data_IF_848669694130
#
_entry.id   IF_848669694130
#
_cell.length_a   1.000
_cell.length_b   1.000
_cell.length_c   1.000
_cell.angle_alpha   90.00
_cell.angle_beta   90.00
_cell.angle_gamma   90.00
#
_symmetry.space_group_name_H-M   'P 1'
#
loop_
_entity.id
_entity.type
_entity.pdbx_description
1 polymer ?
#
# COMPACT_ATOMS: atom_id res chain seq x y z
N UNK A 1 11.17 2.98 -9.51
CA UNK A 1 10.43 1.31 -9.82
C UNK A 1 9.38 1.56 -10.33
N UNK A 2 9.11 0.65 -11.03
CA UNK A 2 7.84 0.45 -11.83
C UNK A 2 6.38 -0.55 -11.25
N UNK A 3 5.80 0.94 -11.14
CA UNK A 3 4.43 0.45 -10.28
C UNK A 3 3.62 -0.47 -11.29
N UNK A 4 3.95 -0.69 -12.26
CA UNK A 4 3.02 -0.96 -13.31
C UNK A 4 3.37 -2.42 -13.12
N UNK A 5 4.80 -2.70 -13.20
CA UNK A 5 5.28 -4.12 -13.14
C UNK A 5 4.77 -4.90 -12.01
N UNK A 6 4.83 -4.16 -10.80
CA UNK A 6 4.19 -4.49 -9.43
C UNK A 6 2.78 -5.07 -9.49
N UNK A 7 2.04 -3.94 -10.15
CA UNK A 7 0.71 -4.43 -10.36
C UNK A 7 0.37 -6.13 -11.21
N UNK A 8 1.61 -6.37 -12.05
CA UNK A 8 1.52 -7.59 -12.82
C UNK A 8 1.40 -8.12 -12.15
N UNK A 9 2.55 -8.57 -11.12
CA UNK A 9 2.73 -9.76 -10.34
C UNK A 9 2.48 -9.77 -9.04
N UNK A 10 0.82 -8.90 -8.48
CA UNK A 10 0.08 -9.24 -7.52
C UNK A 10 -1.00 -9.99 -8.06
N UNK A 11 -1.43 -11.25 -6.53
CA UNK A 11 -2.37 -12.13 -6.91
C UNK A 11 -3.68 -11.27 -7.71
N UNK A 12 -4.51 -12.01 -8.15
CA UNK A 12 -5.73 -11.18 -8.88
C UNK A 12 -6.85 -10.69 -7.85
N UNK A 13 -7.18 -11.11 -6.68
CA UNK A 13 -8.23 -10.82 -5.20
C UNK A 13 -7.28 -9.15 -4.79
N UNK A 14 -6.02 -9.21 -5.02
CA UNK A 14 -5.30 -7.66 -4.31
C UNK A 14 -5.38 -6.46 -5.59
N UNK A 15 -5.56 -7.18 -6.41
CA UNK A 15 -5.40 -6.42 -7.75
C UNK A 15 -7.10 -5.74 -7.76
N UNK A 16 -7.93 -6.54 -7.86
CA UNK A 16 -9.42 -6.50 -7.67
C UNK A 16 -9.50 -5.20 -6.47
N UNK A 17 -9.08 -5.67 -5.67
CA UNK A 17 -9.56 -4.77 -4.62
C UNK A 17 -8.84 -3.46 -4.34
N UNK A 18 -7.02 -3.08 -5.11
CA UNK A 18 -7.23 -2.01 -5.65
C UNK A 18 -7.95 -1.05 -6.52
N UNK A 19 -8.13 -2.04 -7.38
CA UNK A 19 -9.14 -1.04 -8.70
C UNK A 19 -10.10 -0.63 -8.05
N UNK A 20 -11.09 -2.16 -7.02
CA UNK A 20 -12.33 -0.98 -6.67
C UNK A 20 -12.11 0.01 -5.24
N UNK A 21 -10.50 0.12 -4.77
CA UNK A 21 -10.36 1.34 -3.94
C UNK A 21 -10.33 2.09 -5.27
N UNK A 22 -9.77 2.14 -5.86
CA UNK A 22 -8.98 3.82 -6.67
C UNK A 22 -10.61 4.61 -7.10
N UNK A 23 -11.23 3.45 -7.61
CA UNK A 23 -12.93 3.95 -7.90
C UNK A 23 -13.54 4.37 -7.03
N UNK A 24 -13.77 3.96 -5.85
CA UNK A 24 -14.03 4.65 -4.23
C UNK A 24 -13.73 5.78 -4.30
N UNK A 25 -12.17 6.38 -4.25
CA UNK A 25 -11.23 7.38 -4.55
C UNK A 25 -12.02 8.28 -5.26
N UNK A 26 -11.57 8.00 -6.61
CA UNK A 26 -12.21 8.96 -7.57
C UNK A 26 -13.84 9.26 -7.47
N UNK A 27 -14.42 8.51 -7.34
CA UNK A 27 -15.94 8.42 -7.68
C UNK A 27 -16.45 9.02 -6.16
N UNK A 28 -16.06 7.97 -5.22
CA UNK A 28 -17.42 8.63 -4.16
C UNK A 28 -16.70 9.88 -2.98
N UNK A 29 -15.30 10.02 -2.51
CA UNK A 29 -14.73 10.61 -1.98
C UNK A 29 -13.93 11.70 -2.97
N UNK A 30 -14.18 11.79 -3.98
CA UNK A 30 -13.70 12.88 -4.66
C UNK A 30 -12.31 13.18 -4.42
N UNK A 31 -11.48 12.62 -4.48
CA UNK A 31 -10.26 12.57 -4.36
C UNK A 31 -9.47 12.95 -5.69
N UNK A 32 -8.75 14.24 -5.31
CA UNK A 32 -7.74 14.98 -6.54
C UNK A 32 -7.04 13.08 -7.27
N UNK A 33 -7.09 13.42 -8.52
CA UNK A 33 -5.86 12.68 -9.08
C UNK A 33 -4.33 12.23 -8.52
N UNK A 34 -3.76 13.42 -7.75
CA UNK A 34 -2.58 13.47 -7.46
C UNK A 34 -3.00 13.07 -5.87
N UNK A 35 -3.85 13.13 -4.96
CA UNK A 35 -3.91 12.47 -4.28
C UNK A 35 -4.61 11.08 -4.59
N UNK A 36 -4.63 10.59 -5.39
CA UNK A 36 -5.04 8.89 -5.78
C UNK A 36 -3.75 8.74 -5.89
N UNK A 37 -3.09 9.15 -6.89
CA UNK A 37 -1.59 8.52 -7.24
C UNK A 37 -0.87 8.62 -5.58
N UNK A 38 -0.86 9.14 -5.28
CA UNK A 38 -0.36 9.40 -3.47
C UNK A 38 -0.56 8.37 -3.01
N UNK A 39 -1.68 8.03 -3.23
CA UNK A 39 -2.18 7.05 -1.84
C UNK A 39 -1.74 5.72 -3.04
N UNK A 40 -1.69 5.33 -4.11
CA UNK A 40 -1.84 3.97 -4.62
C UNK A 40 0.07 3.68 -4.48
N UNK A 41 0.60 4.84 -4.89
CA UNK A 41 1.77 5.14 -4.52
C UNK A 41 2.00 4.51 -3.39
N UNK A 42 1.74 4.69 -2.17
CA UNK A 42 1.94 4.45 -0.86
C UNK A 42 1.59 3.22 -0.44
N UNK A 43 0.40 2.72 -1.27
CA UNK A 43 -0.30 1.04 -0.94
C UNK A 43 1.24 0.25 -1.65
N UNK A 44 1.39 0.63 -3.21
CA UNK A 44 2.57 -0.34 -3.75
C UNK A 44 3.73 -0.34 -2.76
N UNK A 45 3.94 0.96 -2.40
CA UNK A 45 5.34 0.33 -1.58
C UNK A 45 5.32 -0.31 -0.26
N UNK A 46 4.41 -0.17 0.26
CA UNK A 46 4.21 -1.37 1.62
C UNK A 46 3.78 -2.95 1.22
N UNK A 47 3.14 -3.00 0.03
CA UNK A 47 2.77 -4.41 -0.88
C UNK A 47 4.44 -5.17 -1.09
N UNK A 48 5.37 -3.71 -2.22
CA UNK A 48 6.54 -4.45 -1.86
C UNK A 48 7.59 -4.73 -0.44
N UNK A 49 6.88 -4.20 0.62
CA UNK A 49 7.60 -4.07 1.77
C UNK A 49 7.48 -5.90 2.26
N UNK A 50 5.52 -6.01 2.36
CA UNK A 50 5.37 -7.30 3.21
C UNK A 50 5.59 -8.06 1.77
N UNK A 51 5.85 -8.30 0.67
CA UNK A 51 6.58 -9.13 -0.26
C UNK A 51 8.01 -9.69 0.10
N UNK A 52 9.04 -8.57 0.60
CA UNK A 52 10.22 -9.07 1.38
C UNK A 52 9.84 -9.37 2.20
N UNK A 53 9.25 -8.89 3.08
CA UNK A 53 9.24 -9.64 4.86
C UNK A 53 8.87 -10.58 5.19
N UNK A 54 7.70 -11.37 4.09
CA UNK A 54 7.28 -12.07 4.11
C UNK A 54 7.76 -13.29 3.10
N UNK A 55 8.40 -12.60 2.39
CA UNK A 55 9.38 -14.05 1.27
C UNK A 55 8.24 -14.07 -0.06
N UNK A 56 7.08 -13.81 0.28
CA UNK A 56 6.44 -13.67 -1.02
C UNK A 56 5.15 -12.82 -1.41
N UNK A 57 4.65 -12.89 -2.41
CA UNK A 57 3.56 -11.83 -3.00
C UNK A 57 2.31 -11.96 -2.24
N UNK A 58 2.17 -10.81 -1.17
CA UNK A 58 1.11 -11.50 -0.19
C UNK A 58 -0.48 -11.18 -1.36
N UNK A 59 -1.25 -12.12 -0.46
CA UNK A 59 -2.75 -12.10 -1.42
C UNK A 59 -3.62 -11.23 -0.05
N UNK A 60 -4.58 -11.63 -0.66
CA UNK A 60 -5.73 -10.91 0.57
C UNK A 60 -5.92 -11.54 2.34
N UNK A 61 -5.49 -12.70 2.11
CA UNK A 61 -5.63 -13.47 3.41
C UNK A 61 -4.44 -13.08 4.25
N UNK A 62 -3.04 -12.88 2.95
CA UNK A 62 -1.98 -12.51 3.93
C UNK A 62 -2.06 -10.97 4.23
N UNK A 63 -2.55 -10.33 3.68
CA UNK A 63 -2.95 -8.88 4.30
C UNK A 63 -3.57 -8.47 5.55
N UNK A 64 -4.36 -9.01 5.75
CA UNK A 64 -5.83 -9.49 7.02
C UNK A 64 -4.85 -10.51 7.84
N UNK A 65 -4.18 -11.18 8.07
CA UNK A 65 -3.03 -11.83 8.97
C UNK A 65 -1.81 -11.00 9.03
N UNK A 66 -1.74 -9.78 8.73
CA UNK A 66 -0.75 -9.10 9.56
C UNK A 66 -0.72 -8.59 10.68
N UNK A 67 0.09 -8.40 11.40
CA UNK A 67 -0.09 -7.75 12.70
C UNK A 67 0.82 -6.77 13.14
N UNK A 68 0.67 -6.10 14.23
CA UNK A 68 0.67 -5.02 14.84
C UNK A 68 2.75 -4.63 14.33
N UNK A 69 2.75 -6.08 14.80
CA UNK A 69 4.70 -5.94 14.10
C UNK A 69 4.94 -5.44 13.07
N UNK A 70 4.32 -6.34 12.34
CA UNK A 70 4.62 -6.06 10.95
C UNK A 70 4.13 -4.46 10.44
N UNK A 71 3.45 -4.15 10.96
CA UNK A 71 3.27 -2.28 10.48
C UNK A 71 4.43 -1.58 10.84
N UNK A 72 4.45 -1.60 12.40
CA UNK A 72 6.06 -1.23 12.98
C UNK A 72 7.70 -1.84 12.39
N UNK A 73 7.28 -2.98 12.16
CA UNK A 73 8.85 -2.83 10.99
C UNK A 73 8.61 -1.83 9.49
N UNK A 74 7.52 -2.22 9.07
CA UNK A 74 7.52 -1.06 7.92
C UNK A 74 7.75 0.53 8.37
N UNK A 75 7.17 0.66 9.24
CA UNK A 75 7.45 2.28 9.86
C UNK A 75 9.40 2.39 10.06
N UNK A 76 10.16 1.23 10.61
CA UNK A 76 11.23 1.30 11.12
C UNK A 76 11.85 1.12 9.58
N UNK A 77 11.78 0.59 8.82
CA UNK A 77 12.24 0.41 7.47
C UNK A 77 12.49 2.04 6.84
N UNK A 78 10.67 2.74 6.89
CA UNK A 78 10.88 3.51 6.14
C UNK A 78 11.87 5.02 6.64
N UNK A 79 11.71 4.63 8.04
CA UNK A 79 12.67 5.85 8.97
C UNK A 79 14.48 5.49 8.69
N UNK A 80 14.55 4.02 8.32
CA UNK A 80 15.92 4.01 8.09
C UNK A 80 16.28 4.44 6.50
N UNK A 81 15.12 4.48 5.73
CA UNK A 81 15.41 4.76 4.46
C UNK A 81 15.04 6.59 4.26
N UNK A 82 15.54 6.94 5.15
CA UNK A 82 15.20 8.04 5.20
C UNK A 82 14.11 9.46 5.22
N UNK A 83 12.98 8.24 4.67
CA UNK A 83 11.57 9.31 4.37
C UNK A 83 10.95 10.13 5.50
N UNK A 84 10.77 10.85 4.95
CA UNK A 84 9.79 12.04 6.12
C UNK A 84 8.90 12.00 6.89
N UNK A 85 8.48 12.07 7.72
CA UNK A 85 7.29 12.34 9.12
C UNK A 85 6.17 12.13 8.41
N UNK A 86 6.42 13.40 7.68
CA UNK A 86 4.88 14.00 7.02
C UNK A 86 4.32 12.51 5.80
N UNK A 87 5.86 12.32 5.11
CA UNK A 87 5.20 11.30 4.53
C UNK A 87 4.57 9.42 4.89
N UNK A 88 5.29 9.33 5.97
CA UNK A 88 5.07 8.85 6.95
C UNK A 88 3.25 8.25 7.25
N UNK A 89 2.93 9.46 7.43
CA UNK A 89 1.93 9.78 8.00
C UNK A 89 0.50 9.73 7.33
N UNK A 90 1.03 10.17 6.10
CA UNK A 90 0.22 9.82 4.73
C UNK A 90 0.35 8.26 4.21
N UNK A 91 1.33 7.61 4.61
CA UNK A 91 1.00 6.18 3.86
C UNK A 91 0.80 5.82 4.79
N UNK A 92 0.58 5.79 6.69
CA UNK A 92 -0.33 5.43 6.99
C UNK A 92 -2.18 5.53 6.60
N UNK A 93 -2.13 6.89 6.48
CA UNK A 93 -3.67 7.02 6.10
C UNK A 93 -3.89 6.24 5.26
N UNK A 94 -3.30 6.21 4.01
CA UNK A 94 -2.81 5.32 3.17
C UNK A 94 -3.81 3.96 3.48
N UNK A 95 -2.84 3.48 3.91
CA UNK A 95 -3.35 1.97 4.03
C UNK A 95 -4.48 1.68 5.41
N UNK A 96 -5.16 3.11 6.29
CA UNK A 96 -5.88 2.88 7.19
C UNK A 96 -7.14 2.96 6.16
N UNK A 97 -7.10 3.75 4.84
CA UNK A 97 -7.89 4.40 4.06
C UNK A 97 -8.40 2.91 2.90
N UNK A 98 -7.55 2.12 2.92
CA UNK A 98 -7.80 0.68 1.67
C UNK A 98 -8.40 0.05 2.62
N UNK A 99 -7.57 -0.65 3.86
CA UNK A 99 -8.25 -1.52 4.86
C UNK A 99 -9.69 -1.23 5.24
#
# INVERSE_FOLDING_TARGET
MNMGLMALTLPKDVRDAIADWRQWLSAERRASDHTTENYLADLYAFLGFVRGHKGDTPDIAVLLQLNPRDFRSWLARRSMDGMAKSSTARALSSLRNFY
#
